data_IF_288701212456
#
_entry.id   IF_288701212456
#
_cell.length_a   1.000
_cell.length_b   1.000
_cell.length_c   1.000
_cell.angle_alpha   90.00
_cell.angle_beta   90.00
_cell.angle_gamma   90.00
#
_symmetry.space_group_name_H-M   'P 1'
#
loop_
_entity.id
_entity.type
_entity.pdbx_description
1 polymer ?
#
# COMPACT_ATOMS: atom_id res chain seq x y z
N UNK A 1 -41.34 -14.75 13.28
CA UNK A 1 -39.97 -13.61 13.03
C UNK A 1 -38.83 -14.04 11.94
N UNK A 2 -38.98 -13.74 10.81
CA UNK A 2 -38.08 -14.66 10.24
C UNK A 2 -36.65 -13.90 10.68
N UNK A 3 -35.26 -14.14 11.06
CA UNK A 3 -34.13 -13.87 11.18
C UNK A 3 -33.48 -12.67 10.37
N UNK A 4 -33.38 -11.52 10.59
CA UNK A 4 -32.73 -10.69 9.55
C UNK A 4 -31.22 -11.23 9.44
N UNK A 5 -31.03 -11.06 8.38
CA UNK A 5 -29.91 -11.96 7.49
C UNK A 5 -28.87 -10.43 7.87
N UNK A 6 -27.89 -10.99 9.04
CA UNK A 6 -26.79 -10.45 9.47
C UNK A 6 -25.94 -9.74 8.39
N UNK A 7 -25.87 -8.77 7.88
CA UNK A 7 -25.33 -7.79 7.10
C UNK A 7 -23.88 -8.66 6.72
N UNK A 8 -23.54 -9.55 5.40
CA UNK A 8 -22.03 -9.67 5.05
C UNK A 8 -21.46 -8.83 5.34
N UNK A 9 -20.62 -8.74 5.91
CA UNK A 9 -19.13 -8.21 6.13
C UNK A 9 -18.74 -7.92 4.44
N UNK A 10 -18.50 -6.34 4.21
CA UNK A 10 -18.55 -6.12 3.01
C UNK A 10 -16.98 -6.66 2.55
N UNK A 11 -16.57 -7.03 1.25
CA UNK A 11 -15.90 -7.81 0.92
C UNK A 11 -14.77 -6.93 0.71
N UNK A 12 -13.66 -7.77 1.46
CA UNK A 12 -12.01 -7.34 1.97
C UNK A 12 -11.14 -8.15 0.60
N UNK A 13 -10.65 -7.40 -0.15
CA UNK A 13 -9.81 -7.69 -1.04
C UNK A 13 -8.60 -7.74 -0.91
N UNK A 14 -7.34 -8.88 -0.66
CA UNK A 14 -6.15 -8.96 -0.88
C UNK A 14 -5.53 -8.62 -1.98
N UNK A 15 -4.22 -7.50 -1.86
CA UNK A 15 -3.68 -6.97 -2.97
C UNK A 15 -2.09 -7.55 -2.98
N UNK A 16 -1.19 -7.56 -4.05
CA UNK A 16 0.11 -7.60 -3.75
C UNK A 16 0.76 -6.07 -3.77
N UNK A 17 1.09 -5.97 -3.04
CA UNK A 17 2.35 -4.69 -3.03
C UNK A 17 3.67 -4.87 -2.84
N UNK A 18 4.16 -3.58 -3.08
CA UNK A 18 5.77 -3.62 -3.17
C UNK A 18 6.18 -2.10 -2.46
N UNK A 19 6.97 -2.17 -1.73
CA UNK A 19 7.33 -0.76 -0.91
C UNK A 19 8.99 -0.32 -1.56
N UNK A 20 8.56 0.18 -1.88
CA UNK A 20 10.13 1.02 -2.77
C UNK A 20 10.02 -0.13 -4.41
N UNK A 21 9.65 -0.33 -5.38
CA UNK A 21 9.44 -1.02 -6.00
C UNK A 21 10.88 -0.89 -7.20
N UNK A 22 11.46 -2.08 -7.29
CA UNK A 22 12.51 -2.40 -8.41
C UNK A 22 14.00 -1.95 -7.07
N UNK A 23 13.55 -2.27 -5.69
CA UNK A 23 14.58 -2.25 -4.89
C UNK A 23 14.17 -3.35 -3.97
N UNK A 24 15.54 -3.98 -2.99
CA UNK A 24 15.36 -5.05 -1.80
C UNK A 24 16.83 -4.88 -1.09
N UNK A 25 17.01 -4.86 0.02
CA UNK A 25 15.49 -4.94 0.80
C UNK A 25 15.01 -3.48 0.69
N UNK A 26 13.55 -3.20 1.23
CA UNK A 26 12.71 -2.47 1.06
C UNK A 26 13.00 -1.17 3.17
N UNK A 27 14.19 -0.80 2.55
CA UNK A 27 15.09 -0.08 4.11
C UNK A 27 14.40 1.42 3.98
N UNK A 28 13.66 1.18 5.18
CA UNK A 28 13.29 2.80 5.44
C UNK A 28 13.96 3.03 6.41
N UNK A 29 14.35 4.42 6.55
CA UNK A 29 15.24 5.17 7.61
C UNK A 29 14.13 5.89 7.88
N UNK A 30 13.99 5.64 9.36
CA UNK A 30 13.11 6.63 10.46
C UNK A 30 12.90 8.03 10.17
N UNK A 31 14.40 8.27 10.57
CA UNK A 31 14.54 10.09 10.16
C UNK A 31 14.61 10.51 8.58
N UNK A 32 13.89 10.10 7.87
CA UNK A 32 14.17 10.08 6.30
C UNK A 32 13.19 11.27 6.35
N UNK A 33 13.06 12.53 5.16
CA UNK A 33 12.37 13.69 4.55
C UNK A 33 12.24 13.75 3.13
N UNK A 34 12.46 12.29 2.81
CA UNK A 34 12.33 11.84 1.22
C UNK A 34 10.28 11.55 1.45
N UNK A 35 10.23 11.09 0.04
CA UNK A 35 9.17 9.85 -0.23
C UNK A 35 9.45 8.51 0.20
N UNK A 36 8.57 7.92 0.13
CA UNK A 36 8.61 6.32 0.00
C UNK A 36 7.45 5.84 -0.83
N UNK A 37 8.07 5.80 -1.87
CA UNK A 37 6.66 4.47 -3.15
C UNK A 37 6.26 3.68 -2.72
N UNK A 38 5.19 3.07 -2.94
CA UNK A 38 4.60 1.77 -2.83
C UNK A 38 3.60 1.94 -3.69
N UNK A 39 4.11 0.61 -4.92
CA UNK A 39 3.06 0.26 -5.45
C UNK A 39 2.33 -0.89 -4.91
N UNK A 40 1.06 -0.59 -5.54
CA UNK A 40 -0.15 -1.45 -5.58
C UNK A 40 0.13 -2.40 -7.17
N UNK A 41 0.23 -4.03 -7.16
CA UNK A 41 0.82 -4.17 -7.94
C UNK A 41 -1.23 -5.01 -9.03
N UNK A 42 -0.76 -4.97 -10.33
CA UNK A 42 -1.92 -5.23 -11.15
C UNK A 42 -1.62 -7.05 -11.51
N UNK A 43 -2.26 -8.18 -11.72
CA UNK A 43 -2.59 -9.21 -11.61
C UNK A 43 -3.67 -10.06 -12.58
N UNK A 44 -3.78 -11.21 -13.26
CA UNK A 44 -4.83 -11.82 -13.52
C UNK A 44 -6.17 -11.75 -12.32
N UNK A 45 -5.88 -10.98 -11.22
CA UNK A 45 -6.66 -11.43 -10.31
C UNK A 45 -7.81 -9.90 -9.90
N UNK A 46 -6.61 -8.84 -10.19
CA UNK A 46 -6.60 -7.57 -9.84
C UNK A 46 -6.08 -6.73 -10.47
N UNK A 47 -6.79 -5.36 -10.66
CA UNK A 47 -6.32 -4.12 -11.75
C UNK A 47 -6.20 -3.15 -10.85
N UNK A 48 -4.93 -2.41 -10.31
CA UNK A 48 -4.82 -1.67 -9.54
C UNK A 48 -5.24 0.19 -9.74
N UNK A 49 -5.53 -0.06 -11.27
CA UNK A 49 -5.95 1.24 -11.98
C UNK A 49 -7.82 1.51 -11.09
N UNK A 50 -8.37 0.04 -10.77
CA UNK A 50 -9.78 0.66 -9.78
C UNK A 50 -9.33 1.34 -8.64
N UNK A 51 -8.31 1.06 -7.56
CA UNK A 51 -8.01 2.25 -6.61
C UNK A 51 -8.46 3.40 -6.51
N UNK A 52 -9.25 3.72 -5.42
CA UNK A 52 -9.14 5.34 -5.15
C UNK A 52 -8.13 5.59 -4.21
N UNK A 53 -7.00 6.58 -4.92
CA UNK A 53 -5.92 6.67 -4.13
C UNK A 53 -5.87 7.30 -2.74
N UNK A 54 -6.61 8.72 -2.68
CA UNK A 54 -7.14 9.38 -1.74
C UNK A 54 -7.38 8.41 -0.75
N UNK A 55 -8.61 7.23 -0.86
CA UNK A 55 -8.38 6.33 0.59
C UNK A 55 -7.58 5.42 0.85
N UNK A 56 -6.59 5.09 0.40
CA UNK A 56 -5.55 4.70 0.43
C UNK A 56 -4.41 4.88 1.85
N UNK A 57 -4.11 4.46 2.86
CA UNK A 57 -3.44 4.38 4.03
C UNK A 57 -2.43 3.49 4.12
N UNK A 58 -0.98 3.50 4.01
CA UNK A 58 0.04 3.27 4.48
C UNK A 58 0.86 3.68 5.73
N UNK A 59 0.93 2.77 6.85
CA UNK A 59 1.75 2.46 7.90
C UNK A 59 0.88 4.35 8.88
N UNK A 60 -0.57 4.62 8.83
CA UNK A 60 -1.11 5.76 9.11
C UNK A 60 -1.08 6.58 7.98
N UNK A 61 -0.51 6.82 6.80
CA UNK A 61 0.37 8.25 5.85
C UNK A 61 -0.88 7.81 5.07
N UNK A 62 -1.38 9.19 4.50
CA UNK A 62 -2.10 8.89 2.91
C UNK A 62 -1.21 9.40 2.05
N UNK A 63 -0.86 9.01 0.63
CA UNK A 63 -0.15 9.55 -0.24
C UNK A 63 -0.50 11.07 -0.41
N UNK A 64 0.94 11.45 -0.93
CA UNK A 64 1.06 12.78 -1.51
C UNK A 64 1.01 12.77 -2.62
N UNK A 65 1.31 12.14 -3.60
CA UNK A 65 1.33 12.30 -5.16
C UNK A 65 0.87 10.69 -5.46
N UNK A 66 0.44 10.24 -7.02
CA UNK A 66 -0.17 9.33 -7.40
C UNK A 66 0.19 9.07 -9.03
N UNK A 67 0.83 7.31 -9.48
CA UNK A 67 0.68 7.35 -10.99
C UNK A 67 0.19 6.08 -11.34
N UNK A 68 0.37 5.88 -12.71
CA UNK A 68 -0.05 4.66 -13.25
C UNK A 68 1.19 3.89 -13.72
N UNK A 69 2.08 3.45 -13.69
CA UNK A 69 3.16 2.96 -14.01
C UNK A 69 3.51 1.49 -13.55
N UNK A 70 3.87 0.76 -15.02
CA UNK A 70 4.73 -0.73 -15.11
C UNK A 70 5.85 -0.53 -14.16
N UNK A 71 5.69 -1.33 -13.03
CA UNK A 71 7.19 -0.86 -12.29
C UNK A 71 8.07 -1.97 -11.85
N UNK A 72 7.63 -3.52 -12.17
CA UNK A 72 7.94 -4.82 -12.02
C UNK A 72 7.71 -5.43 -13.58
N UNK A 73 7.89 -4.70 -14.77
CA UNK A 73 7.85 -5.03 -15.82
C UNK A 73 7.25 -6.10 -16.52
N UNK A 74 6.45 -6.64 -16.02
CA UNK A 74 5.95 -7.89 -16.42
C UNK A 74 4.25 -7.46 -17.93
N UNK A 75 3.92 -6.33 -18.00
CA UNK A 75 3.42 -5.86 -18.94
C UNK A 75 2.15 -5.15 -18.59
N UNK A 76 1.48 -5.35 -17.31
CA UNK A 76 0.67 -4.73 -16.49
C UNK A 76 0.93 -3.60 -16.10
N UNK A 77 -0.40 -2.49 -15.51
CA UNK A 77 0.30 -1.03 -15.54
C UNK A 77 -0.43 -0.86 -13.60
N UNK A 78 0.89 -0.75 -12.75
CA UNK A 78 0.64 -0.79 -11.53
C UNK A 78 0.05 0.61 -11.15
N UNK A 79 -0.33 1.07 -9.50
CA UNK A 79 -0.63 1.82 -8.98
C UNK A 79 0.74 2.33 -7.67
N UNK A 80 1.45 3.54 -8.52
CA UNK A 80 2.45 3.51 -7.45
C UNK A 80 2.16 5.22 -6.76
N UNK A 81 1.96 4.96 -5.42
CA UNK A 81 1.27 5.80 -4.33
C UNK A 81 3.07 6.11 -3.47
N UNK A 82 2.92 7.50 -3.79
CA UNK A 82 4.19 8.04 -2.77
C UNK A 82 3.91 8.65 -1.58
N UNK A 83 4.15 7.92 -0.13
CA UNK A 83 4.16 8.85 1.12
C UNK A 83 5.01 9.40 1.78
N UNK A 84 4.83 10.44 2.35
CA UNK A 84 6.03 12.07 3.03
C UNK A 84 6.37 10.15 4.14
N UNK A 85 7.74 10.31 4.07
CA UNK A 85 8.55 9.23 5.25
C UNK A 85 8.23 9.70 6.93
N UNK A 86 7.95 10.80 6.70
CA UNK A 86 8.02 11.45 8.43
C UNK A 86 6.04 11.48 8.54
N UNK A 87 5.64 11.06 7.99
CA UNK A 87 3.86 11.01 7.85
C UNK A 87 4.02 9.21 8.32
N UNK A 88 4.51 8.55 8.50
CA UNK A 88 4.53 6.92 8.52
C UNK A 88 5.03 6.36 9.86
N UNK A 89 4.21 6.20 10.52
CA UNK A 89 4.42 5.21 11.88
C UNK A 89 4.36 4.01 11.43
N UNK A 90 6.00 3.81 11.82
CA UNK A 90 6.56 2.76 11.56
C UNK A 90 7.38 2.38 12.88
N UNK A 91 8.12 1.52 13.88
CA UNK A 91 8.72 0.67 14.51
C UNK A 91 9.97 0.42 13.98
N UNK A 92 11.08 0.36 14.78
CA UNK A 92 12.37 -0.33 14.38
C UNK A 92 12.37 -1.70 14.16
N UNK A 93 11.57 -1.87 14.95
CA UNK A 93 11.03 -3.64 15.00
C UNK A 93 10.30 -4.61 14.19
N UNK A 94 9.76 -3.28 13.34
CA UNK A 94 8.65 -3.63 12.00
C UNK A 94 9.32 -4.37 10.83
N UNK A 95 8.84 -5.25 10.71
CA UNK A 95 9.43 -6.45 9.81
C UNK A 95 8.58 -6.56 8.55
N UNK A 96 7.35 -5.88 8.85
CA UNK A 96 6.17 -5.98 7.93
C UNK A 96 5.79 -4.71 7.73
N UNK A 97 5.25 -4.17 6.69
CA UNK A 97 4.04 -3.06 6.74
C UNK A 97 3.39 -3.02 5.67
N UNK A 98 1.46 -2.48 6.18
CA UNK A 98 0.29 -3.12 5.47
C UNK A 98 -0.11 -1.40 4.96
N UNK A 99 -1.05 -1.23 4.20
CA UNK A 99 -2.04 -0.70 3.35
C UNK A 99 -3.18 -1.38 3.30
N UNK A 100 -4.12 -0.35 3.24
CA UNK A 100 -5.66 -0.11 3.10
C UNK A 100 -5.77 0.76 2.42
N UNK A 101 -7.48 0.35 1.43
CA UNK A 101 -8.32 1.48 1.10
C UNK A 101 -9.11 1.03 0.52
N UNK A 102 -9.61 1.49 -0.67
CA UNK A 102 -10.67 1.40 -1.37
C UNK A 102 -10.46 1.09 -3.09
N UNK A 103 -11.21 0.85 -3.62
CA UNK A 103 -11.81 1.27 -5.05
C UNK A 103 -12.54 1.82 -5.36
N UNK A 104 -12.84 2.21 -6.59
CA UNK A 104 -14.13 3.32 -7.16
C UNK A 104 -15.20 2.41 -6.79
N UNK A 105 -15.21 1.41 -6.96
CA UNK A 105 -16.21 0.36 -6.62
C UNK A 105 -17.11 0.44 -5.46
N UNK A 106 -15.91 0.84 -4.02
CA UNK A 106 -16.57 0.72 -3.04
C UNK A 106 -15.75 -0.70 -2.22
N UNK A 107 -15.10 -1.35 -2.84
CA UNK A 107 -14.38 -2.92 -1.99
C UNK A 107 -13.24 -2.45 -1.40
N UNK A 108 -13.29 -2.89 -0.16
CA UNK A 108 -11.68 -2.41 0.59
C UNK A 108 -10.86 -3.03 -0.32
N UNK A 109 -9.70 -3.00 0.28
CA UNK A 109 -8.32 -3.72 -0.40
C UNK A 109 -7.53 -3.45 1.31
N UNK A 110 -6.84 -4.45 1.12
CA UNK A 110 -5.44 -4.24 1.92
C UNK A 110 -4.09 -5.10 1.22
N UNK A 111 -3.39 -4.93 1.46
CA UNK A 111 -1.84 -5.73 1.43
C UNK A 111 -1.00 -5.52 1.99
N UNK A 112 0.20 -6.41 2.17
CA UNK A 112 1.48 -6.26 3.02
C UNK A 112 2.66 -6.76 2.50
N UNK A 113 4.00 -5.62 2.43
CA UNK A 113 5.19 -6.51 2.28
C UNK A 113 6.09 -6.27 3.44
N UNK A 114 7.09 -6.59 2.89
CA UNK A 114 8.83 -6.80 4.02
C UNK A 114 9.33 -5.31 4.07
N UNK A 115 9.69 -4.92 5.18
CA UNK A 115 10.30 -3.82 5.55
C UNK A 115 11.31 -4.23 6.09
N UNK A 116 12.84 -3.11 6.24
CA UNK A 116 13.82 -2.44 7.18
C UNK A 116 13.54 -1.73 7.89
N UNK A 117 13.38 -1.61 8.57
CA UNK A 117 13.21 -0.22 9.51
C UNK A 117 14.90 -0.05 10.08
N UNK A 118 15.17 0.71 9.81
CA UNK A 118 16.96 1.57 10.18
C UNK A 118 16.59 2.70 11.03
N UNK A 119 17.64 3.12 12.12
CA UNK A 119 17.72 4.42 12.45
C UNK A 119 18.16 5.14 11.63
N UNK A 120 17.86 6.58 12.00
CA UNK A 120 19.02 7.16 11.20
C UNK A 120 20.38 8.05 12.07
N UNK A 121 20.90 7.97 11.08
CA UNK A 121 22.29 8.51 11.64
C UNK A 121 22.01 10.03 12.26
N UNK A 122 22.26 10.13 13.29
CA UNK A 122 22.82 11.39 13.61
C UNK A 122 24.24 12.06 12.76
#
# INVERSE_FOLDING_TARGET
PTPTPTPTPPASQQVDIDIKPGMSPNSINIDCRGVVPVAILTDESFDASTVDPPTVIFAEAQPKDWALEDVDQDGDVDLVLHFKCQELTLGLEDEVACLDGYTYGGTNIWGCDSVSVVPGKN
#
